data_IF_058197560837
#
_entry.id   IF_058197560837
#
_cell.length_a   1.000
_cell.length_b   1.000
_cell.length_c   1.000
_cell.angle_alpha   90.00
_cell.angle_beta   90.00
_cell.angle_gamma   90.00
#
_symmetry.space_group_name_H-M   'P 1'
#
loop_
_entity.id
_entity.type
_entity.pdbx_description
1 polymer ?
#
# COMPACT_ATOMS: atom_id res chain seq x y z
N UNK A 1 -1.54 10.83 -8.96
CA UNK A 1 -0.06 11.40 -9.22
C UNK A 1 0.04 11.16 -7.54
N UNK A 2 1.46 11.17 -7.40
CA UNK A 2 1.99 11.22 -5.57
C UNK A 2 1.74 12.77 -4.74
N UNK A 3 0.82 12.68 -4.21
CA UNK A 3 0.45 13.91 -3.45
C UNK A 3 -0.67 14.38 -3.68
N UNK A 4 -1.40 14.21 -4.23
CA UNK A 4 -2.77 14.90 -4.61
C UNK A 4 -3.49 14.23 -3.76
N UNK A 5 -4.64 15.21 -3.92
CA UNK A 5 -5.70 15.18 -2.62
C UNK A 5 -6.31 13.98 -2.29
N UNK A 6 -6.76 12.65 -3.58
CA UNK A 6 -7.26 11.99 -4.04
C UNK A 6 -5.89 10.97 -4.32
N UNK A 7 -6.00 10.08 -4.07
CA UNK A 7 -4.99 8.69 -4.85
C UNK A 7 -6.09 7.59 -4.42
N UNK A 8 -6.30 6.78 -5.78
CA UNK A 8 -6.64 5.66 -5.05
C UNK A 8 -5.58 4.33 -4.82
N UNK A 9 -6.29 3.26 -4.28
CA UNK A 9 -5.35 2.11 -3.74
C UNK A 9 -4.45 1.69 -5.06
N UNK A 10 -4.97 1.68 -5.48
CA UNK A 10 -3.66 1.16 -6.83
C UNK A 10 -2.63 1.92 -7.09
N UNK A 11 -2.26 3.08 -6.83
CA UNK A 11 -0.99 4.16 -7.22
C UNK A 11 -0.69 3.88 -5.72
N UNK A 12 -1.12 3.71 -4.68
CA UNK A 12 -0.52 3.59 -3.36
C UNK A 12 0.10 2.49 -2.67
N UNK A 13 -0.62 1.36 -3.30
CA UNK A 13 0.20 -0.02 -3.11
C UNK A 13 1.09 -0.44 -4.69
N UNK A 14 1.31 0.03 -5.83
CA UNK A 14 2.19 0.11 -6.44
C UNK A 14 3.09 1.44 -6.90
N UNK A 15 2.21 2.33 -7.03
CA UNK A 15 2.95 2.84 -8.32
C UNK A 15 3.84 4.26 -7.30
N UNK A 16 3.29 4.76 -6.15
CA UNK A 16 3.87 6.06 -5.59
C UNK A 16 5.27 5.81 -4.61
N UNK A 17 5.76 6.59 -5.48
CA UNK A 17 7.37 6.81 -5.31
C UNK A 17 7.70 7.09 -3.90
N UNK A 18 6.74 8.39 -3.61
CA UNK A 18 7.01 8.71 -2.06
C UNK A 18 6.59 7.30 -1.02
N UNK A 19 6.52 6.38 -1.14
CA UNK A 19 6.20 5.66 -0.23
C UNK A 19 6.96 4.66 -0.54
N UNK A 20 7.78 4.25 -1.32
CA UNK A 20 8.82 3.27 -1.44
C UNK A 20 9.41 2.39 -0.16
N UNK A 21 10.25 3.22 0.67
CA UNK A 21 10.73 3.20 2.44
C UNK A 21 9.49 2.60 2.92
N UNK A 22 8.51 3.20 2.79
CA UNK A 22 7.32 3.03 3.75
C UNK A 22 7.14 1.25 3.30
N UNK A 23 7.07 0.89 2.04
CA UNK A 23 6.48 -0.45 1.56
C UNK A 23 7.95 -1.11 2.02
N UNK A 24 8.48 -1.14 1.71
CA UNK A 24 9.71 -2.34 2.32
C UNK A 24 9.43 -2.30 3.60
N UNK A 25 9.19 -1.45 4.59
CA UNK A 25 8.91 -2.24 6.12
C UNK A 25 7.72 -2.93 5.97
N UNK A 26 6.37 -2.99 5.23
CA UNK A 26 5.26 -3.55 4.94
C UNK A 26 5.60 -5.14 4.07
N UNK A 27 6.35 -4.59 2.84
CA UNK A 27 6.45 -5.89 2.33
C UNK A 27 7.65 -5.78 1.90
N UNK A 28 9.03 -6.13 2.53
CA UNK A 28 10.58 -6.70 2.53
C UNK A 28 10.55 -6.86 1.10
N UNK A 29 9.91 -8.16 0.33
CA UNK A 29 10.24 -8.59 -1.01
C UNK A 29 8.70 -8.28 -1.78
N UNK A 30 9.49 -7.93 -2.96
CA UNK A 30 8.29 -7.42 -3.85
C UNK A 30 6.91 -8.40 -4.18
N UNK A 31 5.28 -7.71 -4.22
CA UNK A 31 4.25 -8.70 -4.19
C UNK A 31 3.60 -8.02 -5.08
N UNK A 32 2.86 -8.75 -5.64
CA UNK A 32 2.02 -9.02 -6.60
C UNK A 32 0.39 -8.32 -6.20
N UNK A 33 -0.07 -7.26 -6.85
CA UNK A 33 -0.97 -6.26 -6.45
C UNK A 33 -2.20 -6.96 -5.86
N UNK A 34 -2.95 -8.66 -6.52
CA UNK A 34 -3.36 -9.07 -6.17
C UNK A 34 -3.10 -9.92 -4.29
N UNK A 35 -2.16 -10.14 -4.00
CA UNK A 35 -1.58 -10.10 -3.08
C UNK A 35 -1.97 -9.32 -2.27
N UNK A 36 -1.46 -8.16 -2.40
CA UNK A 36 -1.84 -6.81 -1.45
C UNK A 36 -3.50 -6.96 -0.83
N UNK A 37 -4.04 -6.30 -2.39
CA UNK A 37 -5.94 -6.58 -2.19
C UNK A 37 -6.66 -7.67 -2.11
N UNK A 38 -6.05 -9.02 -2.27
CA UNK A 38 -7.35 -10.46 -2.13
C UNK A 38 -5.99 -11.46 -1.53
N UNK A 39 -5.02 -11.04 -0.76
CA UNK A 39 -4.75 -12.11 0.65
C UNK A 39 -5.34 -12.65 0.89
N UNK A 40 -4.63 -13.68 2.19
CA UNK A 40 -5.09 -13.99 3.46
C UNK A 40 -5.47 -12.90 4.27
N UNK A 41 -6.30 -13.18 5.52
CA UNK A 41 -6.69 -12.19 6.38
C UNK A 41 -5.60 -11.59 7.19
N UNK A 42 -4.07 -12.07 7.04
CA UNK A 42 -2.93 -11.91 7.75
C UNK A 42 -2.57 -11.10 6.71
N UNK A 43 -2.56 -10.90 5.37
CA UNK A 43 -1.88 -10.17 4.39
C UNK A 43 -2.81 -8.79 4.24
N UNK A 44 -3.79 -8.78 4.16
CA UNK A 44 -4.85 -8.03 4.21
C UNK A 44 -4.83 -6.93 5.45
N UNK A 45 -4.37 -7.54 6.88
CA UNK A 45 -3.87 -6.47 7.55
C UNK A 45 -2.88 -5.78 7.33
N UNK A 46 -1.69 -6.25 7.06
CA UNK A 46 -0.38 -5.92 6.65
C UNK A 46 -0.72 -4.56 5.37
N UNK A 47 -1.86 -4.76 4.74
CA UNK A 47 -2.07 -3.93 3.62
C UNK A 47 -2.82 -2.70 4.27
N UNK A 48 -3.83 -2.90 5.12
CA UNK A 48 -4.80 -2.19 6.04
C UNK A 48 -3.66 -1.03 7.05
N UNK A 49 -3.08 -1.45 7.76
CA UNK A 49 -1.83 -0.88 8.41
C UNK A 49 -1.25 0.13 7.44
N UNK A 50 -0.78 -0.53 6.42
CA UNK A 50 0.04 0.11 5.78
C UNK A 50 -0.71 1.52 5.06
N UNK A 51 -2.07 1.50 4.37
CA UNK A 51 -2.86 2.08 3.97
C UNK A 51 -3.28 3.69 5.33
N UNK A 52 -3.57 2.79 6.55
CA UNK A 52 -3.43 3.72 7.81
C UNK A 52 -2.09 4.49 7.94
N UNK A 53 -1.02 3.77 8.26
CA UNK A 53 0.15 4.44 7.97
C UNK A 53 0.45 5.68 6.91
N UNK A 54 0.06 5.61 5.78
CA UNK A 54 0.31 6.50 4.53
C UNK A 54 -0.30 7.75 4.57
N UNK A 55 -1.48 7.83 6.11
CA UNK A 55 -2.59 8.87 6.26
C UNK A 55 -3.64 9.48 4.78
N UNK A 56 -3.74 8.03 3.92
CA UNK A 56 -4.58 7.94 2.98
C UNK A 56 -6.05 7.69 3.77
N UNK A 57 -6.71 8.36 3.79
CA UNK A 57 -8.10 8.37 4.45
C UNK A 57 -8.95 7.99 3.52
N UNK A 58 -9.39 6.73 2.94
CA UNK A 58 -10.73 6.15 2.23
C UNK A 58 -11.64 6.97 2.54
#
# INVERSE_FOLDING_TARGET
MCGANRQDAQHVLQDCPLLDDARLKYWPEPREMNQKLYGSALQLGITAEFIYASDLTI
#
